data_IF_525110856600
#
_entry.id   IF_525110856600
#
_cell.length_a   1.000
_cell.length_b   1.000
_cell.length_c   1.000
_cell.angle_alpha   90.00
_cell.angle_beta   90.00
_cell.angle_gamma   90.00
#
_symmetry.space_group_name_H-M   'P 1'
#
loop_
_entity.id
_entity.type
_entity.pdbx_description
1 polymer ?
#
# COMPACT_ATOMS: atom_id res chain seq x y z
N UNK A 1 -24.67 26.74 10.94
CA UNK A 1 -24.09 25.53 9.73
C UNK A 1 -22.30 25.99 9.96
N UNK A 2 -22.23 24.53 10.79
CA UNK A 2 -20.85 24.38 10.63
C UNK A 2 -20.16 23.53 9.70
N UNK A 3 -18.99 24.29 9.33
CA UNK A 3 -18.52 24.36 7.93
C UNK A 3 -17.35 23.02 8.07
N UNK A 4 -17.98 21.87 7.96
CA UNK A 4 -17.12 20.81 7.98
C UNK A 4 -15.99 20.57 7.05
N UNK A 5 -14.85 19.93 7.48
CA UNK A 5 -13.67 20.48 6.32
C UNK A 5 -13.88 19.09 5.37
N UNK A 6 -14.22 20.13 4.14
CA UNK A 6 -14.19 19.07 2.95
C UNK A 6 -12.42 18.48 2.32
N UNK A 7 -11.82 18.40 3.19
CA UNK A 7 -10.23 18.32 2.26
C UNK A 7 -9.26 17.05 3.16
N UNK A 8 -9.21 15.92 2.84
CA UNK A 8 -8.07 14.80 3.53
C UNK A 8 -7.29 15.80 4.41
N UNK A 9 -6.94 15.31 5.73
CA UNK A 9 -6.10 15.76 6.42
C UNK A 9 -4.62 15.24 5.55
N UNK A 10 -3.40 15.73 6.22
CA UNK A 10 -2.35 15.48 5.68
C UNK A 10 -1.79 14.19 5.89
N UNK A 11 -1.91 13.98 7.23
CA UNK A 11 -1.84 12.59 7.65
C UNK A 11 -2.34 11.33 6.77
N UNK A 12 -3.93 11.79 6.39
CA UNK A 12 -4.51 10.85 5.12
C UNK A 12 -3.46 10.78 3.90
N UNK A 13 -3.13 11.87 3.26
CA UNK A 13 -2.45 11.96 2.14
C UNK A 13 -1.63 11.52 2.68
N UNK A 14 -0.18 11.51 3.14
CA UNK A 14 0.45 10.61 3.88
C UNK A 14 0.67 9.42 3.50
N UNK A 15 -0.36 8.72 4.61
CA UNK A 15 -1.23 7.19 4.08
C UNK A 15 -1.37 6.63 3.13
N UNK A 16 -2.00 7.89 2.16
CA UNK A 16 -2.13 7.47 0.74
C UNK A 16 -0.99 7.15 0.09
N UNK A 17 0.38 7.77 0.13
CA UNK A 17 1.57 7.88 -0.55
C UNK A 17 2.86 6.88 -0.06
N UNK A 18 2.40 6.45 1.20
CA UNK A 18 3.65 5.64 1.64
C UNK A 18 3.67 4.30 1.27
N UNK A 19 2.23 3.73 1.18
CA UNK A 19 2.18 2.11 0.99
C UNK A 19 2.75 2.10 -1.53
N UNK A 20 2.17 3.38 -1.74
CA UNK A 20 2.72 2.86 -3.25
C UNK A 20 4.41 3.08 -3.03
N UNK A 21 4.94 3.91 -2.53
CA UNK A 21 6.80 4.03 -2.55
C UNK A 21 7.10 2.66 -1.77
N UNK A 22 6.29 1.75 -1.14
CA UNK A 22 6.64 0.51 -0.67
C UNK A 22 6.84 -0.58 -1.63
N UNK A 23 5.67 -0.97 -1.88
CA UNK A 23 5.29 -1.54 -2.99
C UNK A 23 6.32 -1.46 -4.08
N UNK A 24 6.64 -0.30 -4.49
CA UNK A 24 7.64 -0.11 -5.77
C UNK A 24 9.05 -0.15 -5.35
N UNK A 25 9.52 0.06 -4.25
CA UNK A 25 10.71 -0.56 -3.66
C UNK A 25 11.01 -1.66 -3.60
N UNK A 26 9.95 -2.49 -2.76
CA UNK A 26 10.10 -4.39 -3.58
C UNK A 26 9.48 -5.00 -3.77
N UNK A 27 9.26 -4.34 -5.55
CA UNK A 27 9.18 -4.92 -6.57
C UNK A 27 10.53 -4.78 -7.31
N UNK A 28 11.55 -3.65 -6.71
CA UNK A 28 12.87 -3.14 -7.18
C UNK A 28 13.53 -3.92 -6.93
N UNK A 29 13.56 -4.48 -5.49
CA UNK A 29 14.83 -5.18 -4.63
C UNK A 29 13.96 -6.86 -5.20
N UNK A 30 13.07 -7.44 -5.54
CA UNK A 30 12.87 -8.65 -6.35
C UNK A 30 13.80 -8.59 -7.63
N UNK A 31 14.03 -7.73 -7.83
CA UNK A 31 14.89 -7.35 -9.22
C UNK A 31 13.75 -8.09 -10.71
N UNK A 32 12.39 -7.00 -10.48
CA UNK A 32 11.11 -7.12 -10.95
C UNK A 32 10.94 -8.80 -10.90
N UNK A 33 10.85 -9.83 -10.13
CA UNK A 33 10.55 -10.72 -10.11
C UNK A 33 11.57 -11.74 -10.62
N UNK A 34 12.68 -11.57 -11.10
CA UNK A 34 13.55 -12.44 -11.58
C UNK A 34 13.76 -13.38 -10.69
N UNK A 35 14.09 -14.77 -11.14
CA UNK A 35 14.57 -15.87 -10.90
C UNK A 35 15.58 -16.26 -10.05
N UNK A 36 16.73 -15.26 -10.56
CA UNK A 36 17.69 -14.77 -10.76
C UNK A 36 18.32 -13.58 -10.04
N UNK A 37 17.93 -12.98 -9.26
CA UNK A 37 17.67 -12.04 -8.84
C UNK A 37 19.67 -11.54 -8.59
N UNK A 38 19.78 -10.18 -8.43
CA UNK A 38 21.33 -9.81 -8.67
C UNK A 38 21.73 -9.65 -7.17
N UNK A 39 20.03 -9.01 -6.11
CA UNK A 39 20.60 -9.06 -4.43
C UNK A 39 20.60 -10.67 -3.87
N UNK A 40 21.06 -10.50 -2.78
CA UNK A 40 21.18 -12.00 -2.06
C UNK A 40 19.75 -12.02 -1.38
N UNK A 41 19.02 -13.08 -1.19
CA UNK A 41 17.72 -13.50 -0.70
C UNK A 41 17.55 -12.66 0.65
N UNK A 42 18.32 -12.16 1.49
CA UNK A 42 18.05 -11.02 2.33
C UNK A 42 17.25 -9.97 1.86
N UNK A 43 17.42 -9.17 0.84
CA UNK A 43 16.99 -8.30 0.02
C UNK A 43 16.18 -8.34 -1.08
N UNK A 44 16.43 -9.70 -1.63
CA UNK A 44 15.31 -9.96 -2.43
C UNK A 44 14.29 -10.97 -2.15
N UNK A 45 14.10 -11.03 -1.44
CA UNK A 45 12.72 -12.54 -0.61
C UNK A 45 12.34 -11.72 0.74
N UNK A 46 13.41 -11.40 1.69
CA UNK A 46 12.85 -11.21 2.95
C UNK A 46 12.50 -9.74 3.00
N UNK A 47 13.23 -8.91 2.64
CA UNK A 47 12.81 -7.25 2.85
C UNK A 47 11.44 -7.25 2.19
N UNK A 48 11.52 -7.56 0.69
CA UNK A 48 10.05 -7.16 0.09
C UNK A 48 8.58 -7.85 1.16
N UNK A 49 9.30 -9.29 1.34
CA UNK A 49 8.02 -9.94 2.23
C UNK A 49 7.38 -8.24 3.45
N UNK A 50 8.66 -8.02 4.12
CA UNK A 50 8.47 -7.04 5.33
C UNK A 50 7.83 -5.87 4.94
N UNK A 51 8.35 -5.01 3.95
CA UNK A 51 7.90 -3.96 3.31
C UNK A 51 6.77 -4.20 2.81
N UNK A 52 6.12 -5.71 2.25
CA UNK A 52 4.72 -5.47 1.75
C UNK A 52 3.55 -5.52 3.44
N UNK A 53 3.81 -6.15 3.74
CA UNK A 53 3.35 -6.33 5.33
C UNK A 53 2.97 -5.01 5.71
N UNK A 54 4.27 -4.12 5.63
CA UNK A 54 3.83 -2.91 6.34
C UNK A 54 3.53 -1.86 5.60
N UNK A 55 3.46 -2.04 4.48
CA UNK A 55 2.50 -1.16 3.12
C UNK A 55 0.81 -2.01 3.42
N UNK A 56 0.58 -2.90 3.18
CA UNK A 56 -0.33 -3.51 3.78
C UNK A 56 -1.01 -3.00 5.37
N UNK A 57 -0.36 -2.73 6.38
CA UNK A 57 -0.72 -2.30 7.71
C UNK A 57 -1.18 -0.74 6.80
N UNK A 58 -0.36 -0.45 6.76
CA UNK A 58 -0.36 1.32 6.58
C UNK A 58 -1.81 1.77 5.43
N UNK A 59 -1.95 1.03 4.38
CA UNK A 59 -2.56 1.03 3.19
C UNK A 59 -4.34 0.73 4.38
N UNK A 60 -4.04 -0.35 5.45
CA UNK A 60 -5.32 -0.47 6.24
C UNK A 60 -5.72 0.68 7.38
N UNK A 61 -4.69 1.08 7.75
CA UNK A 61 -4.96 2.53 8.46
C UNK A 61 -5.19 3.81 6.87
N UNK A 62 -4.64 4.23 5.97
CA UNK A 62 -5.42 4.74 5.22
C UNK A 62 -6.59 4.57 4.82
N UNK A 63 -7.49 3.25 4.93
CA UNK A 63 -8.69 3.03 4.49
C UNK A 63 -9.61 3.58 5.79
N UNK A 64 -9.30 3.26 7.15
CA UNK A 64 -9.85 3.42 7.92
C UNK A 64 -10.29 5.10 8.20
N UNK A 65 -8.77 5.87 8.39
CA UNK A 65 -8.70 7.43 8.47
C UNK A 65 -9.78 7.94 7.60
N UNK A 66 -9.23 7.40 5.50
CA UNK A 66 -10.59 8.23 4.66
C UNK A 66 -12.03 8.08 5.13
N UNK A 67 -12.29 6.82 5.61
CA UNK A 67 -13.70 6.89 6.01
C UNK A 67 -14.26 7.87 7.51
N UNK A 68 -13.16 7.79 8.48
CA UNK A 68 -13.67 8.55 9.19
C UNK A 68 -13.58 10.27 9.07
N UNK A 69 -12.40 10.39 7.90
CA UNK A 69 -12.54 11.97 7.69
C UNK A 69 -13.44 12.08 6.56
N UNK A 70 -14.32 11.25 6.30
CA UNK A 70 -15.26 11.21 5.07
C UNK A 70 -16.46 12.18 5.37
N UNK A 71 -16.60 13.33 4.68
CA UNK A 71 -17.85 14.61 5.39
C UNK A 71 -19.28 14.27 5.38
N UNK A 72 -19.96 14.33 6.35
CA UNK A 72 -21.67 14.13 6.15
C UNK A 72 -22.59 14.77 5.03
N UNK A 73 -21.85 15.96 5.38
CA UNK A 73 -22.34 16.57 3.72
C UNK A 73 -21.53 17.57 2.67
N UNK A 74 -21.70 16.86 1.18
CA UNK A 74 -20.99 17.90 0.51
C UNK A 74 -20.04 16.41 -0.53
N UNK A 75 -18.82 16.88 -1.09
CA UNK A 75 -18.26 15.56 -2.13
C UNK A 75 -17.53 14.94 -1.12
N UNK A 76 -17.91 13.72 -1.22
CA UNK A 76 -17.57 12.55 -0.78
C UNK A 76 -16.23 11.92 -1.61
N UNK A 77 -16.22 12.43 -2.61
CA UNK A 77 -15.53 11.52 -4.18
C UNK A 77 -13.80 11.41 -4.06
N UNK A 78 -13.57 12.30 -3.22
CA UNK A 78 -12.20 12.41 -2.93
C UNK A 78 -11.64 11.20 -2.03
N UNK A 79 -12.40 10.98 -0.63
CA UNK A 79 -12.22 10.07 0.03
C UNK A 79 -12.64 8.46 -0.35
N UNK A 80 -13.74 8.95 -1.40
CA UNK A 80 -13.98 7.28 -2.03
C UNK A 80 -12.84 6.86 -3.05
N UNK A 81 -12.36 7.71 -3.45
CA UNK A 81 -10.88 7.38 -4.18
C UNK A 81 -9.43 7.31 -3.34
N UNK A 82 -9.32 7.62 -2.23
CA UNK A 82 -8.34 7.36 -1.29
C UNK A 82 -8.66 6.02 -0.50
N UNK A 83 -9.93 5.55 -0.58
CA UNK A 83 -10.47 4.62 0.23
C UNK A 83 -9.92 3.37 -0.76
N UNK A 84 -10.42 3.47 -2.44
CA UNK A 84 -10.58 2.49 -3.32
C UNK A 84 -8.66 2.40 -3.90
N UNK A 85 -7.66 3.69 -3.69
CA UNK A 85 -6.54 2.83 -3.53
C UNK A 85 -5.74 2.61 -2.39
N UNK A 86 -6.29 2.73 -1.21
CA UNK A 86 -5.92 2.27 -0.28
C UNK A 86 -6.55 0.48 -0.46
N UNK A 87 -7.41 -0.28 -0.74
CA UNK A 87 -7.94 -1.47 -0.70
C UNK A 87 -7.00 -1.84 -2.08
N UNK A 88 -7.11 -1.06 -2.95
CA UNK A 88 -5.79 -1.50 -4.33
C UNK A 88 -4.42 -2.03 -3.73
N UNK A 89 -4.05 -1.22 -3.05
CA UNK A 89 -3.14 -1.66 -2.49
C UNK A 89 -2.79 -2.54 -1.44
N UNK A 90 -3.93 -2.59 -0.88
CA UNK A 90 -3.89 -4.20 0.08
C UNK A 90 -4.02 -5.52 -0.90
N UNK A 91 -4.54 -5.31 -2.08
CA UNK A 91 -4.47 -6.64 -3.23
C UNK A 91 -3.28 -6.77 -3.53
N UNK A 92 -2.55 -5.21 -4.37
CA UNK A 92 -1.12 -5.75 -4.95
C UNK A 92 -0.29 -6.25 -3.87
N UNK A 93 -0.48 -5.87 -2.22
CA UNK A 93 0.51 -6.69 -1.56
C UNK A 93 0.30 -7.84 -1.18
N UNK A 94 -0.77 -8.77 -1.56
CA UNK A 94 -1.44 -10.11 -1.48
C UNK A 94 -0.91 -10.92 -2.60
N UNK A 95 -0.56 -9.58 -3.95
CA UNK A 95 -0.40 -10.60 -5.17
C UNK A 95 0.46 -10.45 -5.72
N UNK A 96 1.21 -9.72 -4.72
CA UNK A 96 3.05 -9.61 -4.69
C UNK A 96 4.01 -10.46 -3.82
N UNK A 97 3.05 -10.61 -2.49
CA UNK A 97 3.62 -11.34 -1.33
C UNK A 97 3.23 -13.25 -2.26
N UNK A 98 2.20 -13.57 -2.80
CA UNK A 98 2.05 -14.59 -3.34
C UNK A 98 3.08 -14.75 -4.38
N UNK A 99 3.28 -13.68 -5.18
CA UNK A 99 4.25 -14.24 -6.27
C UNK A 99 5.99 -14.62 -5.66
N UNK A 100 6.33 -13.66 -4.89
CA UNK A 100 7.57 -13.93 -4.02
C UNK A 100 7.81 -14.97 -3.41
N UNK A 101 6.42 -15.47 -2.88
CA UNK A 101 6.52 -16.58 -2.23
C UNK A 101 6.63 -17.97 -2.68
N UNK A 102 6.11 -17.66 -4.06
CA UNK A 102 6.15 -19.14 -5.24
C UNK A 102 7.46 -19.20 -5.75
N UNK A 103 7.96 -18.03 -6.10
CA UNK A 103 9.04 -17.42 -6.96
C UNK A 103 10.54 -17.81 -6.06
N UNK A 104 10.58 -17.46 -5.11
CA UNK A 104 11.78 -17.89 -4.09
C UNK A 104 11.83 -18.59 -3.05
N UNK A 105 10.57 -20.05 -2.90
CA UNK A 105 10.55 -20.43 -1.30
C UNK A 105 9.93 -21.56 -2.35
N UNK A 106 9.29 -21.54 -3.18
CA UNK A 106 8.41 -22.97 -3.65
C UNK A 106 8.91 -23.35 -4.73
N UNK A 107 9.07 -22.54 -6.16
CA UNK A 107 10.12 -22.89 -7.03
C UNK A 107 11.24 -23.47 -6.96
#
# INVERSE_FOLDING_TARGET
>A
MLYEQAKPSGILIVFSVIPAVLIFIAVFLTDFFSLKPTLPPMYSAFLPIFLLVISAIIAFFCYFTAKDEEPEWGSQFVFKILEGLAVSYIMLDIIILALILFLYFIS
#
